data_IF_577660748879
#
_entry.id   IF_577660748879
#
_cell.length_a   1.000
_cell.length_b   1.000
_cell.length_c   1.000
_cell.angle_alpha   90.00
_cell.angle_beta   90.00
_cell.angle_gamma   90.00
#
_symmetry.space_group_name_H-M   'P 1'
#
loop_
_entity.id
_entity.type
_entity.pdbx_description
1 polymer ?
#
# COMPACT_ATOMS: atom_id res chain seq x y z
N UNK A 1 -4.95 1.63 -14.44
CA UNK A 1 -3.43 0.40 -13.98
C UNK A 1 -2.91 0.54 -14.62
N UNK A 2 -1.52 0.22 -14.36
CA UNK A 2 -0.63 0.03 -15.20
C UNK A 2 -0.95 -1.82 -15.37
N UNK A 3 0.01 -2.46 -16.39
CA UNK A 3 -0.65 -3.97 -17.19
C UNK A 3 0.11 -4.75 -16.11
N UNK A 4 1.55 -4.13 -15.75
CA UNK A 4 2.28 -4.96 -15.11
C UNK A 4 1.37 -5.06 -13.45
N UNK A 5 0.99 -4.31 -12.49
CA UNK A 5 0.68 -4.08 -11.40
C UNK A 5 -1.13 -4.97 -11.45
N UNK A 6 -1.55 -4.79 -13.08
CA UNK A 6 -2.96 -5.49 -13.07
C UNK A 6 -2.60 -7.02 -13.66
N UNK A 7 -1.62 -7.55 -14.10
CA UNK A 7 -1.05 -8.74 -14.21
C UNK A 7 -0.95 -9.46 -13.30
N UNK A 8 -0.40 -8.71 -12.00
CA UNK A 8 0.03 -9.02 -10.93
C UNK A 8 -1.41 -9.48 -9.74
N UNK A 9 -2.20 -8.85 -10.06
CA UNK A 9 -3.34 -8.82 -9.26
C UNK A 9 -4.10 -9.97 -10.19
N UNK A 10 -4.52 -9.61 -10.92
CA UNK A 10 -5.11 -11.24 -11.47
C UNK A 10 -4.87 -12.59 -11.07
N UNK A 11 -3.38 -12.75 -11.46
CA UNK A 11 -2.28 -14.16 -10.93
C UNK A 11 -2.72 -14.23 -9.45
N UNK A 12 -2.64 -13.20 -8.17
CA UNK A 12 -2.73 -13.06 -6.98
C UNK A 12 -4.29 -13.73 -7.02
N UNK A 13 -5.44 -13.15 -7.54
CA UNK A 13 -6.79 -13.60 -7.75
C UNK A 13 -6.62 -15.45 -7.52
N UNK A 14 -6.33 -15.52 -9.32
CA UNK A 14 -6.01 -16.72 -9.05
C UNK A 14 -5.71 -17.39 -8.08
N UNK A 15 -4.72 -17.41 -7.78
CA UNK A 15 -4.25 -18.13 -6.59
C UNK A 15 -4.59 -18.21 -5.10
N UNK A 16 -5.20 -17.06 -5.21
CA UNK A 16 -5.86 -16.97 -4.01
C UNK A 16 -7.19 -17.85 -3.80
N UNK A 17 -7.66 -17.65 -4.99
CA UNK A 17 -9.28 -18.59 -5.61
C UNK A 17 -8.63 -20.30 -4.74
N UNK A 18 -7.19 -20.54 -5.51
CA UNK A 18 -7.46 -22.08 -5.02
C UNK A 18 -6.58 -21.93 -3.90
N UNK A 19 -5.90 -21.50 -3.22
CA UNK A 19 -5.45 -21.43 -1.92
C UNK A 19 -7.09 -21.82 -1.17
N UNK A 20 -7.47 -20.45 -1.12
CA UNK A 20 -8.96 -20.53 -0.43
C UNK A 20 -9.99 -22.03 -0.57
N UNK A 21 -9.95 -22.76 -1.57
CA UNK A 21 -10.43 -23.98 -1.95
C UNK A 21 -9.72 -25.02 -0.85
N UNK A 22 -8.50 -25.21 -0.93
CA UNK A 22 -7.82 -25.88 -0.27
C UNK A 22 -7.33 -25.42 1.63
N UNK A 23 -6.76 -24.30 2.04
CA UNK A 23 -6.88 -24.21 3.12
C UNK A 23 -6.34 -22.41 2.65
N UNK A 24 -7.23 -21.92 3.97
CA UNK A 24 -6.94 -20.74 4.19
C UNK A 24 -6.26 -19.73 5.22
N UNK A 25 -5.06 -19.57 4.80
CA UNK A 25 -4.14 -18.94 6.17
C UNK A 25 -4.53 -17.79 6.86
N UNK A 26 -5.39 -17.89 8.01
CA UNK A 26 -6.61 -17.00 8.04
C UNK A 26 -6.29 -16.87 9.85
N UNK A 27 -6.79 -15.94 10.34
CA UNK A 27 -6.37 -15.23 12.30
C UNK A 27 -7.58 -15.92 12.21
N UNK A 28 -7.94 -16.04 13.61
CA UNK A 28 -9.20 -16.88 14.37
C UNK A 28 -10.19 -15.67 13.84
N UNK A 29 -10.08 -14.91 14.00
CA UNK A 29 -11.41 -13.83 12.79
C UNK A 29 -11.56 -14.06 11.37
N UNK A 30 -10.60 -15.05 10.92
CA UNK A 30 -11.35 -14.97 9.10
C UNK A 30 -10.06 -14.08 8.50
N UNK A 31 -9.19 -13.03 8.80
CA UNK A 31 -8.66 -12.12 8.24
C UNK A 31 -7.39 -13.11 7.56
N UNK A 32 -7.15 -12.52 6.18
CA UNK A 32 -5.64 -13.00 5.92
C UNK A 32 -4.46 -11.93 6.62
N UNK A 33 -3.17 -12.39 6.77
CA UNK A 33 -2.13 -11.78 7.19
C UNK A 33 -1.64 -10.56 6.11
N UNK A 34 -1.98 -9.36 6.60
CA UNK A 34 -1.12 -8.31 5.32
C UNK A 34 -0.35 -9.06 4.71
N UNK A 35 1.25 -9.49 4.99
CA UNK A 35 2.29 -10.17 5.20
C UNK A 35 1.98 -11.21 4.03
N UNK A 36 0.86 -11.80 4.55
CA UNK A 36 0.92 -13.09 3.41
C UNK A 36 -0.17 -12.20 1.96
N UNK A 37 -1.00 -11.36 2.04
CA UNK A 37 -1.30 -10.92 1.42
C UNK A 37 0.01 -10.34 0.37
N UNK A 38 0.47 -9.01 0.73
CA UNK A 38 1.67 -8.90 0.22
C UNK A 38 2.77 -9.67 -0.59
N UNK A 39 2.87 -11.00 0.10
CA UNK A 39 4.05 -11.64 -0.32
C UNK A 39 3.20 -12.76 -1.82
N UNK A 40 1.42 -13.02 -1.67
CA UNK A 40 1.57 -14.03 -2.58
C UNK A 40 0.88 -12.53 -4.10
N UNK A 41 0.92 -11.44 -3.90
CA UNK A 41 1.07 -10.39 -4.63
C UNK A 41 2.04 -10.59 -5.31
N UNK A 42 2.87 -10.17 -4.46
CA UNK A 42 4.63 -10.17 -5.63
C UNK A 42 4.74 -11.09 -6.37
N UNK A 43 4.55 -12.68 -5.71
CA UNK A 43 4.91 -13.77 -6.10
C UNK A 43 3.98 -13.67 -7.79
N UNK A 44 2.67 -13.15 -7.97
CA UNK A 44 1.73 -13.00 -8.71
C UNK A 44 2.08 -11.92 -10.05
N UNK A 45 3.05 -11.25 -9.46
CA UNK A 45 3.94 -10.06 -10.30
C UNK A 45 5.44 -11.27 -11.16
N UNK A 46 5.91 -11.60 -10.65
CA UNK A 46 6.96 -12.52 -11.07
C UNK A 46 6.82 -13.73 -11.71
N UNK A 47 5.21 -14.05 -11.76
CA UNK A 47 4.97 -15.34 -12.69
C UNK A 47 5.20 -14.99 -13.78
N UNK A 48 5.32 -13.95 -14.73
CA UNK A 48 6.04 -14.04 -15.76
C UNK A 48 7.13 -13.37 -15.81
N UNK A 49 8.62 -14.03 -17.20
CA UNK A 49 9.92 -13.80 -16.88
C UNK A 49 10.04 -12.12 -16.94
N UNK A 50 9.68 -11.59 -15.30
CA UNK A 50 10.25 -9.94 -15.14
C UNK A 50 11.71 -9.65 -14.31
N UNK A 51 12.06 -9.61 -15.13
CA UNK A 51 13.78 -8.70 -13.94
C UNK A 51 13.37 -7.60 -13.38
N UNK A 52 12.84 -8.23 -12.07
CA UNK A 52 12.06 -7.36 -10.77
C UNK A 52 13.12 -7.95 -9.71
N UNK A 53 13.15 -6.71 -9.15
CA UNK A 53 13.98 -6.20 -7.27
C UNK A 53 12.72 -6.01 -6.20
N UNK A 54 12.86 -6.64 -5.34
CA UNK A 54 11.55 -6.79 -4.82
C UNK A 54 11.75 -6.76 -3.14
N UNK A 55 11.27 -6.77 -2.24
CA UNK A 55 11.84 -6.67 -0.79
C UNK A 55 10.12 -6.60 -0.03
N UNK A 56 10.07 -7.13 1.38
CA UNK A 56 9.49 -7.01 2.45
C UNK A 56 9.45 -6.29 3.45
N UNK A 57 8.64 -5.98 4.55
CA UNK A 57 9.22 -5.09 5.98
C UNK A 57 10.11 -4.17 5.78
N UNK A 58 9.78 -3.18 4.95
CA UNK A 58 11.36 -2.55 4.56
C UNK A 58 11.04 -1.19 5.85
N UNK A 59 12.18 -0.96 6.51
CA UNK A 59 12.68 -0.45 7.45
C UNK A 59 12.58 1.39 7.02
N UNK A 60 11.60 2.29 7.45
CA UNK A 60 11.66 3.50 7.25
C UNK A 60 11.96 4.32 8.44
N UNK A 61 12.07 5.72 8.03
CA UNK A 61 12.28 6.52 9.28
C UNK A 61 10.88 6.85 9.87
N UNK A 62 10.52 7.40 11.15
CA UNK A 62 9.55 7.72 11.34
C UNK A 62 9.11 8.09 12.86
N UNK A 63 8.29 8.95 13.75
CA UNK A 63 7.30 8.79 14.55
C UNK A 63 6.69 7.72 14.92
N UNK A 64 7.18 6.80 15.80
CA UNK A 64 6.02 5.56 16.05
C UNK A 64 4.31 6.09 16.46
N UNK A 65 4.43 7.71 16.61
CA UNK A 65 3.09 8.44 17.13
C UNK A 65 2.70 9.71 15.67
N UNK A 66 3.26 9.02 14.75
CA UNK A 66 2.77 10.23 13.39
C UNK A 66 1.46 9.33 13.40
N UNK A 67 -0.09 9.54 14.41
CA UNK A 67 -1.21 9.83 13.70
C UNK A 67 -1.15 11.14 12.88
N UNK A 68 -1.93 10.12 11.68
CA UNK A 68 -2.47 11.26 10.61
C UNK A 68 -3.51 12.07 11.05
N UNK A 69 -3.31 12.29 12.70
CA UNK A 69 -4.30 13.26 12.92
C UNK A 69 -3.62 14.46 14.04
N UNK A 70 -3.76 15.26 13.22
CA UNK A 70 -3.34 16.57 13.85
C UNK A 70 -4.59 17.71 12.66
N UNK A 71 -5.58 17.85 13.19
CA UNK A 71 -6.48 19.00 12.48
C UNK A 71 -6.02 20.56 13.27
N UNK A 72 -4.52 20.20 14.81
CA UNK A 72 -4.51 21.18 14.91
C UNK A 72 -4.14 22.17 14.18
N UNK A 73 -4.91 23.14 14.32
CA UNK A 73 -4.68 24.32 13.79
C UNK A 73 -3.53 25.64 14.95
N UNK A 74 -2.30 25.15 14.94
CA UNK A 74 -0.74 25.74 15.12
C UNK A 74 -0.21 25.97 14.15
N UNK A 75 0.11 27.42 13.63
CA UNK A 75 1.17 27.67 12.95
C UNK A 75 2.20 27.86 13.72
N UNK A 76 3.06 26.84 14.32
CA UNK A 76 4.36 26.60 14.66
C UNK A 76 5.52 26.87 13.37
N UNK A 77 6.20 27.57 13.26
CA UNK A 77 7.38 27.74 12.67
C UNK A 77 8.46 26.57 12.64
N UNK A 78 7.99 25.27 12.40
CA UNK A 78 8.93 24.11 12.26
C UNK A 78 9.17 24.04 10.50
N UNK A 79 9.76 25.11 10.52
CA UNK A 79 11.10 24.51 9.18
C UNK A 79 12.05 23.73 9.71
N UNK A 80 11.40 22.45 9.52
CA UNK A 80 12.12 21.36 9.67
C UNK A 80 12.96 21.07 8.42
N UNK A 81 14.29 21.45 8.31
CA UNK A 81 15.30 21.04 7.07
C UNK A 81 15.48 19.54 7.71
N UNK A 82 14.57 18.98 7.00
CA UNK A 82 15.24 17.44 7.03
C UNK A 82 16.21 17.71 6.09
N UNK A 83 17.17 16.81 6.46
CA UNK A 83 18.94 16.65 5.48
C UNK A 83 19.66 15.21 6.10
N UNK A 84 20.25 14.51 4.84
CA UNK A 84 20.57 13.24 5.29
C UNK A 84 21.26 13.32 6.37
N UNK A 85 21.89 14.28 6.67
CA UNK A 85 22.93 14.07 8.48
C UNK A 85 21.42 13.62 8.92
N UNK A 86 20.32 14.41 9.56
CA UNK A 86 19.66 14.39 10.44
C UNK A 86 18.21 12.78 10.03
N UNK A 87 18.87 12.45 9.49
CA UNK A 87 17.68 11.16 8.60
C UNK A 87 18.55 9.73 9.67
N UNK A 88 20.24 9.97 9.51
CA UNK A 88 21.04 8.82 10.47
C UNK A 88 20.77 8.91 11.88
N UNK A 89 20.28 9.90 12.62
CA UNK A 89 20.39 9.88 14.03
C UNK A 89 19.07 9.10 14.31
N UNK A 90 17.86 9.37 13.52
CA UNK A 90 16.70 8.54 13.72
C UNK A 90 16.42 7.40 13.71
N UNK A 91 15.42 6.87 14.93
CA UNK A 91 15.23 5.55 15.10
C UNK A 91 14.34 4.78 13.71
N UNK A 92 14.82 3.44 13.08
CA UNK A 92 13.51 3.05 12.29
C UNK A 92 13.19 2.23 12.85
N UNK A 93 11.66 2.80 12.86
CA UNK A 93 10.84 2.42 13.47
C UNK A 93 9.22 2.15 12.79
N UNK A 94 9.38 2.19 11.38
CA UNK A 94 7.77 1.84 10.61
C UNK A 94 8.63 1.07 9.45
N UNK A 95 7.60 0.59 8.74
CA UNK A 95 7.72 -0.42 8.01
C UNK A 95 6.56 -0.42 6.41
N UNK A 96 7.28 0.32 5.63
CA UNK A 96 6.73 -0.30 4.47
C UNK A 96 6.47 -2.10 3.66
N UNK A 97 5.09 -2.07 3.92
CA UNK A 97 5.03 -3.89 4.10
C UNK A 97 5.23 -4.63 3.01
N UNK A 98 5.87 -3.68 1.65
CA UNK A 98 6.78 -4.33 0.57
C UNK A 98 7.25 -3.11 -0.71
N UNK A 99 8.28 -3.79 -1.75
CA UNK A 99 8.30 -3.12 -2.46
C UNK A 99 8.61 -4.20 -4.27
N UNK A 100 8.13 -3.59 -5.10
CA UNK A 100 8.80 -4.20 -6.37
C UNK A 100 9.53 -3.24 -7.43
N UNK A 101 10.73 -3.61 -8.14
CA UNK A 101 10.92 -2.60 -9.30
C UNK A 101 11.49 -3.65 -10.25
N UNK A 102 10.85 -2.86 -11.53
CA UNK A 102 10.74 -3.55 -12.60
C UNK A 102 10.50 -2.19 -13.51
N UNK A 103 11.10 -2.57 -14.57
CA UNK A 103 11.03 -1.82 -15.87
C UNK A 103 10.79 -0.27 -15.49
N UNK A 104 12.42 -0.33 -15.29
CA UNK A 104 12.20 1.69 -14.19
C UNK A 104 11.56 1.99 -13.54
N UNK A 105 9.94 1.31 -12.90
CA UNK A 105 8.79 1.51 -12.11
C UNK A 105 9.28 1.34 -10.56
N UNK A 106 9.05 1.86 -9.61
CA UNK A 106 9.21 1.36 -8.59
C UNK A 106 8.10 1.49 -7.85
N UNK A 107 7.16 0.05 -7.23
CA UNK A 107 6.32 0.69 -7.15
C UNK A 107 5.81 0.37 -5.37
N UNK A 108 5.62 0.76 -4.25
CA UNK A 108 5.47 1.17 -2.75
C UNK A 108 4.03 0.44 -2.51
N UNK A 109 4.13 -1.04 -1.88
CA UNK A 109 3.12 -1.56 -1.57
C UNK A 109 2.70 -1.80 -0.08
N UNK A 110 1.55 -1.42 -0.19
CA UNK A 110 0.76 -1.22 1.75
C UNK A 110 -0.42 -2.30 1.27
N UNK A 111 -0.67 -2.95 2.55
CA UNK A 111 -2.02 -4.39 2.20
C UNK A 111 -2.72 -3.83 3.46
N UNK A 112 -4.00 -3.67 3.42
CA UNK A 112 -4.64 -3.90 4.45
C UNK A 112 -5.77 -5.03 4.74
N UNK A 113 -5.85 -5.21 6.27
CA UNK A 113 -6.37 -6.58 6.56
C UNK A 113 -8.48 -5.78 6.62
N UNK A 114 -9.35 -6.26 6.85
CA UNK A 114 -10.40 -6.11 7.01
C UNK A 114 -11.18 -5.43 8.41
N UNK A 115 -11.88 -3.87 7.95
CA UNK A 115 -11.91 -3.56 9.10
C UNK A 115 -13.23 -3.04 9.17
N UNK A 116 -14.26 -2.34 10.06
CA UNK A 116 -15.40 -1.61 9.20
C UNK A 116 -15.07 -0.57 9.17
N UNK A 117 -15.98 -0.32 7.76
CA UNK A 117 -15.93 0.69 7.07
C UNK A 117 -15.01 2.09 7.62
N UNK A 118 -15.59 2.53 8.47
CA UNK A 118 -15.06 4.05 9.13
C UNK A 118 -13.36 3.90 8.92
N UNK A 119 -13.16 2.60 10.04
CA UNK A 119 -11.97 2.40 9.85
C UNK A 119 -11.05 2.10 8.83
N UNK A 120 -11.38 0.84 7.65
CA UNK A 120 -11.03 0.83 6.97
C UNK A 120 -10.26 2.03 5.96
N UNK A 121 -11.15 2.55 5.69
CA UNK A 121 -11.10 3.83 5.02
C UNK A 121 -9.78 5.14 5.49
N UNK A 122 -9.99 5.39 6.68
CA UNK A 122 -9.05 6.00 7.53
C UNK A 122 -7.71 5.37 7.30
N UNK A 123 -7.42 4.05 7.58
CA UNK A 123 -6.14 3.49 7.51
C UNK A 123 -5.67 3.51 6.19
N UNK A 124 -6.37 2.82 5.20
CA UNK A 124 -6.28 3.55 3.95
C UNK A 124 -5.51 4.50 3.19
N UNK A 125 -6.19 5.63 3.71
CA UNK A 125 -5.91 7.71 3.82
C UNK A 125 -4.39 7.58 4.33
N UNK A 126 -4.49 6.85 5.62
CA UNK A 126 -3.11 6.95 6.10
C UNK A 126 -2.39 6.33 5.34
N UNK A 127 -2.57 5.21 4.74
CA UNK A 127 -0.83 4.70 4.01
C UNK A 127 -0.98 5.31 2.62
N UNK A 128 -2.31 6.06 2.35
CA UNK A 128 -1.99 6.81 0.90
C UNK A 128 -1.01 7.96 1.53
N UNK A 129 -1.43 8.81 2.27
CA UNK A 129 -0.66 9.73 2.86
C UNK A 129 0.83 9.76 3.02
N UNK A 130 1.51 8.30 3.51
CA UNK A 130 2.37 8.45 3.73
C UNK A 130 3.22 7.69 2.57
N UNK A 131 2.97 7.25 1.91
CA UNK A 131 3.04 6.60 0.62
C UNK A 131 3.65 7.98 0.01
N UNK A 132 2.99 8.81 0.38
CA UNK A 132 3.33 10.18 -0.63
C UNK A 132 4.22 11.28 0.16
N UNK A 133 4.88 10.77 1.40
CA UNK A 133 5.70 11.64 2.67
C UNK A 133 7.10 11.48 1.47
N UNK A 134 7.77 12.70 2.40
CA UNK A 134 9.43 13.14 2.17
C UNK A 134 9.91 12.40 3.16
N UNK A 135 9.50 12.05 4.31
CA UNK A 135 10.07 11.24 5.08
C UNK A 135 10.50 9.56 4.66
N UNK A 136 9.18 8.90 3.59
CA UNK A 136 9.47 7.38 3.56
C UNK A 136 10.37 7.33 1.97
N UNK A 137 10.21 8.84 1.38
CA UNK A 137 11.12 8.68 0.20
C UNK A 137 12.61 8.77 0.92
N UNK A 138 13.15 9.83 1.26
CA UNK A 138 13.92 10.14 1.73
C UNK A 138 14.90 8.83 2.90
N UNK A 139 14.06 7.92 2.88
CA UNK A 139 14.10 6.44 3.46
C UNK A 139 14.54 5.92 2.55
N UNK A 140 14.45 5.56 1.20
CA UNK A 140 14.26 4.85 0.31
C UNK A 140 15.52 4.90 -0.14
N UNK A 141 15.79 6.66 -0.60
CA UNK A 141 16.74 6.99 -1.13
C UNK A 141 18.03 6.92 0.05
N UNK A 142 17.80 6.64 1.16
CA UNK A 142 19.56 6.63 2.20
C UNK A 142 19.44 5.02 1.55
N UNK A 143 18.57 4.08 1.51
CA UNK A 143 18.49 2.82 1.86
C UNK A 143 19.39 2.12 0.04
N UNK A 144 19.18 2.90 -1.03
CA UNK A 144 19.60 2.78 -2.02
C UNK A 144 20.94 2.84 -2.48
N UNK A 145 21.09 4.66 -1.31
CA UNK A 145 22.29 5.28 -1.54
C UNK A 145 23.39 4.72 -0.16
N UNK A 146 23.92 3.47 -0.22
CA UNK A 146 24.64 2.84 0.75
C UNK A 146 25.98 2.00 0.23
N UNK A 147 26.99 3.18 -0.09
CA UNK A 147 27.91 2.60 -1.03
C UNK A 147 28.97 1.40 -0.57
N UNK A 148 29.07 1.76 1.09
CA UNK A 148 29.69 0.56 1.21
C UNK A 148 28.96 -0.46 1.71
N UNK A 149 27.66 -1.18 0.98
CA UNK A 149 26.99 -1.70 1.25
C UNK A 149 26.50 -2.56 -0.31
N UNK A 150 26.08 -1.87 -1.21
CA UNK A 150 25.32 -2.01 -2.03
C UNK A 150 26.04 -0.93 -3.47
N UNK A 151 26.62 -1.67 -5.22
CA UNK A 151 26.77 -0.93 -6.06
C UNK A 151 25.31 -0.32 -7.01
N UNK A 152 25.07 0.69 -6.51
CA UNK A 152 23.87 0.82 -7.46
C UNK A 152 22.39 0.06 -7.06
N UNK A 153 21.73 0.19 -6.45
CA UNK A 153 21.08 -1.49 -6.82
C UNK A 153 19.99 -1.15 -7.86
N UNK A 154 19.08 -0.24 -8.02
CA UNK A 154 17.76 0.35 -9.07
C UNK A 154 18.38 0.98 -10.26
N UNK A 155 19.41 1.59 -10.31
CA UNK A 155 20.10 2.67 -11.37
C UNK A 155 18.92 4.09 -11.18
N UNK A 156 18.52 4.53 -12.25
CA UNK A 156 17.95 5.77 -12.47
C UNK A 156 16.42 5.50 -12.16
N UNK A 157 15.24 5.80 -11.43
CA UNK A 157 14.34 4.96 -11.28
C UNK A 157 13.25 6.39 -11.85
N UNK A 158 12.76 5.92 -13.27
CA UNK A 158 11.61 6.73 -13.94
C UNK A 158 10.17 6.64 -13.36
N UNK A 159 9.92 6.36 -12.60
CA UNK A 159 8.26 6.10 -12.21
C UNK A 159 8.29 5.30 -10.50
N UNK A 160 7.26 6.84 -9.60
CA UNK A 160 7.17 5.63 -8.33
C UNK A 160 5.85 5.64 -8.76
N UNK A 161 5.32 4.37 -7.99
CA UNK A 161 3.73 4.63 -7.98
C UNK A 161 3.39 3.52 -6.45
N UNK A 162 2.71 3.78 -5.35
CA UNK A 162 1.96 3.18 -4.77
C UNK A 162 0.80 2.28 -4.99
N UNK A 163 1.01 1.41 -4.64
CA UNK A 163 -0.01 0.29 -4.63
C UNK A 163 -0.66 -0.20 -3.70
N UNK A 164 -2.02 -0.03 -3.36
CA UNK A 164 -2.66 0.22 -1.89
C UNK A 164 -3.50 -1.56 -1.93
N UNK A 165 -3.58 -2.59 -1.36
CA UNK A 165 -3.95 -3.84 -1.20
C UNK A 165 -5.00 -3.82 -0.14
N UNK A 166 -5.88 -5.14 -0.41
CA UNK A 166 -6.55 -5.32 1.10
C UNK A 166 -7.39 -6.50 0.78
N UNK A 167 -7.61 -7.19 1.57
CA UNK A 167 -8.23 -8.69 1.61
C UNK A 167 -9.86 -7.91 2.40
N UNK A 168 -11.64 -8.64 2.16
CA UNK A 168 -12.39 -7.89 2.77
C UNK A 168 -12.99 -8.72 2.63
N UNK A 169 -14.18 -9.35 3.64
CA UNK A 169 -15.73 -10.41 3.21
C UNK A 169 -16.74 -9.24 3.57
N UNK A 170 -16.39 -8.31 4.31
CA UNK A 170 -17.61 -7.17 4.05
C UNK A 170 -17.78 -6.26 2.78
N UNK A 171 -19.67 -6.70 2.62
CA UNK A 171 -19.84 -6.24 1.36
C UNK A 171 -20.23 -4.33 1.24
N UNK A 172 -19.92 -4.26 2.57
CA UNK A 172 -19.90 -2.59 2.29
C UNK A 172 -18.87 -2.06 2.25
N UNK A 173 -17.38 -2.54 2.57
CA UNK A 173 -15.76 -2.32 1.85
C UNK A 173 -15.86 -2.36 0.23
N UNK A 174 -16.58 -3.39 -0.18
CA UNK A 174 -16.66 -3.95 -1.40
C UNK A 174 -16.71 -2.49 -2.51
N UNK A 175 -18.45 -2.40 -1.93
CA UNK A 175 -18.98 -1.11 -2.58
C UNK A 175 -18.40 0.12 -2.37
N UNK A 176 -17.92 0.38 -1.35
CA UNK A 176 -16.56 1.79 -1.13
C UNK A 176 -16.36 1.76 -1.97
N UNK A 177 -14.85 0.91 -1.85
CA UNK A 177 -14.05 0.82 -3.08
C UNK A 177 -14.50 0.71 -4.39
N UNK A 178 -15.62 0.51 -5.14
CA UNK A 178 -16.41 0.49 -6.56
C UNK A 178 -16.81 2.16 -6.49
N UNK A 179 -17.43 2.67 -5.47
CA UNK A 179 -18.42 3.48 -5.89
C UNK A 179 -17.46 4.97 -5.59
N UNK A 180 -16.33 4.56 -4.82
CA UNK A 180 -15.53 5.95 -4.60
C UNK A 180 -16.30 6.75 -3.22
N UNK A 181 -17.19 6.07 -2.82
CA UNK A 181 -18.15 7.08 -1.51
C UNK A 181 -18.95 6.43 -0.89
N UNK A 182 -19.33 6.46 0.59
CA UNK A 182 -20.05 6.11 1.53
C UNK A 182 -20.64 7.23 2.14
N UNK A 183 -21.87 6.82 2.35
CA UNK A 183 -22.27 7.81 3.68
C UNK A 183 -22.92 6.59 4.72
N UNK A 184 -22.32 6.46 5.55
CA UNK A 184 -23.32 5.48 6.77
C UNK A 184 -24.56 6.37 7.16
N UNK A 185 -25.65 5.35 7.55
CA UNK A 185 -26.48 6.09 7.77
C UNK A 185 -26.70 6.57 9.26
N UNK A 186 -27.32 8.01 9.33
CA UNK A 186 -27.21 8.81 10.59
C UNK A 186 -26.15 9.48 10.83
N UNK A 187 -24.80 9.69 10.11
CA UNK A 187 -23.33 10.26 9.78
C UNK A 187 -23.90 11.97 9.23
N UNK A 188 -23.41 12.86 9.07
CA UNK A 188 -23.82 13.88 8.61
C UNK A 188 -22.70 14.36 7.44
N UNK A 189 -21.58 13.52 7.51
CA UNK A 189 -20.62 13.58 6.30
C UNK A 189 -20.92 12.37 5.33
N UNK A 190 -20.35 12.32 4.23
CA UNK A 190 -19.81 11.20 3.48
C UNK A 190 -17.90 10.81 3.62
N UNK A 191 -17.93 9.63 3.42
CA UNK A 191 -16.55 9.56 3.33
C UNK A 191 -16.58 9.65 1.66
N UNK A 192 -15.34 10.88 1.16
CA UNK A 192 -15.06 10.74 -0.20
C UNK A 192 -13.40 10.10 -0.43
N UNK A 193 -13.67 9.14 -1.14
CA UNK A 193 -12.65 8.63 -1.74
C UNK A 193 -12.00 9.20 -3.38
N UNK A 194 -13.22 10.31 -3.69
CA UNK A 194 -12.37 10.93 -5.22
C UNK A 194 -10.94 11.04 -5.06
N UNK A 195 -9.91 11.20 -4.06
CA UNK A 195 -8.67 10.72 -4.55
C UNK A 195 -7.94 9.54 -4.85
N UNK A 196 -8.89 8.22 -5.31
CA UNK A 196 -8.95 6.61 -5.40
C UNK A 196 -9.79 7.09 -6.61
N UNK A 197 -9.13 7.07 -7.65
CA UNK A 197 -10.41 7.62 -9.24
C UNK A 197 -10.28 6.16 -9.71
N UNK A 198 -11.62 5.99 -10.24
CA UNK A 198 -12.16 4.12 -11.35
C UNK A 198 -11.08 4.02 -11.72
N UNK A 199 -10.47 4.56 -12.32
CA UNK A 199 -9.59 3.77 -13.54
C UNK A 199 -7.98 3.52 -12.56
N UNK A 200 -8.02 3.54 -11.35
CA UNK A 200 -6.50 3.94 -10.58
C UNK A 200 -7.22 2.36 -9.87
N UNK A 201 -8.38 1.89 -9.64
CA UNK A 201 -9.08 0.34 -8.36
C UNK A 201 -9.26 -0.17 -9.33
N UNK A 202 -9.36 -1.41 -8.45
CA UNK A 202 -10.09 -2.27 -9.06
C UNK A 202 -10.67 -3.34 -7.73
N UNK A 203 -11.61 -3.93 -8.22
CA UNK A 203 -11.80 -5.19 -6.86
C UNK A 203 -12.76 -6.43 -7.73
N UNK A 204 -12.27 -7.33 -6.96
CA UNK A 204 -12.67 -9.10 -7.52
C UNK A 204 -13.37 -9.55 -6.26
N UNK A 205 -14.40 -9.98 -6.69
CA UNK A 205 -15.28 -11.00 -5.69
C UNK A 205 -14.85 -12.43 -6.00
N UNK A 206 -13.84 -13.14 -5.11
CA UNK A 206 -13.48 -14.32 -5.04
C UNK A 206 -14.81 -15.43 -4.99
N UNK A 207 -15.88 -15.20 -5.25
CA UNK A 207 -16.89 -16.49 -4.79
C UNK A 207 -16.91 -17.09 -4.19
N UNK A 208 -16.08 -16.91 -2.69
CA UNK A 208 -16.69 -17.99 -1.89
C UNK A 208 -17.16 -16.88 -0.28
N UNK A 209 -17.98 -17.93 0.08
CA UNK A 209 -18.99 -17.21 1.30
C UNK A 209 -18.26 -17.13 2.66
N UNK A 210 -18.22 -16.17 3.34
CA UNK A 210 -17.76 -16.02 4.92
C UNK A 210 -18.54 -17.07 5.76
N UNK A 211 -17.59 -17.85 6.67
CA UNK A 211 -18.00 -18.34 8.08
C UNK A 211 -18.93 -17.88 8.69
N UNK A 212 -18.91 -16.35 8.71
CA UNK A 212 -19.38 -15.26 9.36
C UNK A 212 -20.93 -15.15 8.78
N UNK A 213 -21.25 -15.36 7.69
CA UNK A 213 -22.60 -14.82 6.94
C UNK A 213 -22.28 -15.46 5.53
N UNK A 214 -23.59 -16.66 5.12
CA UNK A 214 -23.62 -16.46 4.13
C UNK A 214 -23.35 -15.40 2.32
N UNK A 215 -23.91 -14.55 2.89
CA UNK A 215 -24.44 -12.99 2.44
C UNK A 215 -22.64 -12.34 2.48
N UNK A 216 -21.67 -12.87 2.94
CA UNK A 216 -20.57 -11.91 2.75
C UNK A 216 -19.28 -12.63 1.89
N UNK A 217 -19.12 -12.54 0.42
CA UNK A 217 -18.26 -12.88 -0.22
C UNK A 217 -16.73 -12.04 0.16
N UNK A 218 -15.97 -13.01 0.18
CA UNK A 218 -14.21 -12.70 0.28
C UNK A 218 -14.27 -11.84 -0.98
N UNK A 219 -13.32 -11.04 -0.81
CA UNK A 219 -13.10 -9.86 -2.35
C UNK A 219 -11.51 -9.66 -2.02
N UNK A 220 -11.15 -9.49 -2.72
CA UNK A 220 -9.90 -8.84 -3.11
C UNK A 220 -10.06 -7.44 -3.53
N UNK A 221 -8.77 -6.67 -3.45
CA UNK A 221 -8.85 -4.68 -3.50
C UNK A 221 -7.52 -4.53 -3.50
N UNK A 222 -7.81 -3.87 -4.69
CA UNK A 222 -6.27 -2.60 -5.27
C UNK A 222 -6.84 -1.69 -5.75
N UNK A 223 -5.56 -0.87 -5.56
CA UNK A 223 -5.47 0.50 -6.41
C UNK A 223 -3.91 0.90 -6.33
N UNK A 224 -4.22 1.44 -7.73
CA UNK A 224 -2.20 1.76 -8.13
C UNK A 224 -2.61 3.73 -8.42
N UNK A 225 -1.85 4.18 -7.61
CA UNK A 225 -1.37 5.82 -8.22
C UNK A 225 -1.12 6.26 -9.44
N UNK A 226 -1.20 7.25 -9.77
CA UNK A 226 -0.79 7.79 -10.82
C UNK A 226 1.20 8.20 -10.36
N UNK A 227 2.10 8.45 -11.33
CA UNK A 227 3.04 9.13 -10.94
C UNK A 227 3.60 9.61 -9.71
N UNK A 228 4.30 9.40 -8.60
CA UNK A 228 4.48 9.96 -7.44
C UNK A 228 5.90 10.85 -7.79
N UNK A 229 5.62 11.71 -8.34
CA UNK A 229 7.17 12.78 -8.99
C UNK A 229 7.84 13.27 -7.86
N UNK A 230 7.37 13.60 -6.69
CA UNK A 230 7.90 14.14 -5.51
C UNK A 230 8.51 13.42 -4.83
N UNK A 231 8.01 11.92 -4.47
CA UNK A 231 8.74 10.89 -4.40
C UNK A 231 9.82 10.40 -5.06
N UNK A 232 9.82 10.17 -6.36
CA UNK A 232 10.57 10.17 -7.74
C UNK A 232 12.23 10.81 -7.72
N UNK A 233 11.94 12.19 -7.44
CA UNK A 233 12.70 13.07 -7.23
C UNK A 233 13.26 13.15 -6.13
N UNK A 234 12.64 12.73 -5.22
CA UNK A 234 13.70 12.80 -3.61
C UNK A 234 14.48 11.40 -3.66
N UNK A 235 13.75 10.25 -4.56
CA UNK A 235 14.71 9.39 -4.23
C UNK A 235 15.49 9.20 -5.04
N UNK A 236 16.49 9.17 -6.41
CA UNK A 236 16.86 9.66 -6.84
C UNK A 236 18.37 10.39 -6.53
N UNK A 237 17.37 11.89 -6.20
CA UNK A 237 18.67 12.60 -6.32
C UNK A 237 18.86 13.42 -4.35
N UNK A 238 17.48 12.82 -3.91
CA UNK A 238 18.00 13.65 -2.63
C UNK A 238 17.14 14.76 -1.97
N UNK A 239 17.72 15.51 -1.74
CA UNK A 239 17.48 16.95 -0.90
C UNK A 239 18.12 18.02 -1.76
#
# INVERSE_FOLDING_TARGET
MDEFIANGFTNLVEHYKKSMNVFRPCRPGGEVLEQNLVTAFLMGCLKKPTEAHWGLEVPFMGDSKAKVHSSDKTPGNDFFILNSKSIRSRKWRNHLDGFIYANETLYLIEAKRDYPATEFLKQIKADYDRLHSKELALSFHSMLNRPDVYDKPFGNIKQVKAVLLADTWRPTNFKLWEDAFYKPRGHKSAYDLSWLKPMQRRAYDLGFESSQSASESYSLLIAQTDDLTGSREIINNGL
#
